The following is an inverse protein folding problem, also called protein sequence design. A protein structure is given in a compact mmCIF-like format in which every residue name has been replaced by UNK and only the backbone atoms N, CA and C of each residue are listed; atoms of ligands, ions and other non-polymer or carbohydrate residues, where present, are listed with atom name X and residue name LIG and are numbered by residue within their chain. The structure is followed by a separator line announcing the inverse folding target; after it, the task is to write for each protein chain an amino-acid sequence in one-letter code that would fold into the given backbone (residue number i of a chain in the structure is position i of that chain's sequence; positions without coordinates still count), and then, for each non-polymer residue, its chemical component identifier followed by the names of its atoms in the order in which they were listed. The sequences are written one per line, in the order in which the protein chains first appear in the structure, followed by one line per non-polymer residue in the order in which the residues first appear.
data_IF_059045373806
#
_entry.id   IF_059045373806
#
_cell.length_a   1.000
_cell.length_b   1.000
_cell.length_c   1.000
_cell.angle_alpha   90.00
_cell.angle_beta   90.00
_cell.angle_gamma   90.00
#
_symmetry.space_group_name_H-M   'P 1'
#
loop_
_entity.id
_entity.type
_entity.pdbx_description
1 polymer ?
#
# COMPACT_ATOMS: atom_id res chain seq x y z
N UNK A 1 3.81 -24.22 13.40
CA UNK A 1 4.88 -22.88 13.38
C UNK A 1 4.11 -21.65 12.50
N UNK A 2 4.02 -20.53 12.97
CA UNK A 2 3.58 -19.57 12.00
C UNK A 2 5.05 -19.56 10.80
N UNK A 3 4.55 -19.35 9.59
CA UNK A 3 5.66 -20.01 8.47
C UNK A 3 6.23 -18.29 8.61
N UNK A 4 7.52 -18.08 8.78
CA UNK A 4 8.71 -16.72 9.22
C UNK A 4 8.05 -16.16 8.05
N UNK A 5 7.92 -16.67 6.74
CA UNK A 5 7.48 -16.11 5.62
C UNK A 5 6.33 -15.32 5.65
N UNK A 6 5.93 -15.41 6.23
CA UNK A 6 4.15 -14.99 5.69
C UNK A 6 4.72 -13.66 7.16
N UNK A 7 4.98 -14.42 7.93
CA UNK A 7 4.79 -12.75 8.65
C UNK A 7 6.27 -11.38 8.13
N UNK A 8 7.22 -12.01 7.87
CA UNK A 8 7.85 -10.81 7.28
C UNK A 8 7.53 -10.56 5.89
N UNK A 9 6.91 -11.20 5.16
CA UNK A 9 5.93 -10.77 3.65
C UNK A 9 5.41 -9.50 4.10
N UNK A 10 4.32 -9.81 5.43
CA UNK A 10 3.16 -8.94 5.70
C UNK A 10 4.06 -8.03 6.56
N UNK A 11 4.88 -8.16 6.82
CA UNK A 11 5.78 -6.71 7.69
C UNK A 11 5.92 -6.39 6.63
N UNK A 12 7.14 -6.50 5.60
CA UNK A 12 7.58 -5.87 5.07
C UNK A 12 6.50 -4.88 3.91
N UNK A 13 5.46 -5.20 3.82
CA UNK A 13 4.05 -4.56 3.07
C UNK A 13 3.61 -3.65 3.79
N UNK A 14 3.72 -3.54 5.27
CA UNK A 14 3.18 -2.97 6.19
C UNK A 14 4.41 -1.97 6.36
N UNK A 15 5.71 -2.13 6.28
CA UNK A 15 6.57 -0.86 6.33
C UNK A 15 6.29 0.00 5.05
N UNK A 16 6.24 -0.29 3.59
CA UNK A 16 6.00 0.04 2.51
C UNK A 16 4.86 0.96 2.44
N UNK A 17 3.55 0.70 2.98
CA UNK A 17 2.60 1.24 2.98
C UNK A 17 2.95 2.69 4.02
N UNK A 18 3.48 2.46 5.01
CA UNK A 18 3.89 3.43 5.99
C UNK A 18 4.78 4.12 5.43
N UNK A 19 5.53 3.90 4.72
CA UNK A 19 6.59 4.58 4.12
C UNK A 19 5.77 5.58 3.26
N UNK A 20 4.94 4.91 2.14
CA UNK A 20 4.44 5.80 0.88
C UNK A 20 3.17 6.28 1.77
N UNK A 21 3.03 6.18 2.89
CA UNK A 21 1.60 7.25 3.53
C UNK A 21 1.99 8.19 4.71
N UNK A 22 3.45 7.89 4.59
CA UNK A 22 4.09 9.09 5.43
C UNK A 22 4.34 10.43 4.21
N UNK A 23 5.09 9.89 3.17
CA UNK A 23 5.64 10.31 1.83
C UNK A 23 4.69 11.58 1.93
N UNK A 24 3.49 10.88 1.46
CA UNK A 24 2.24 11.46 1.09
C UNK A 24 1.68 12.97 1.77
N UNK A 25 1.84 12.53 2.80
CA UNK A 25 1.86 13.56 3.75
C UNK A 25 3.09 14.64 4.22
N UNK A 26 3.73 14.35 4.19
CA UNK A 26 5.34 15.25 3.74
C UNK A 26 5.35 15.86 3.20
N UNK A 27 4.53 14.88 1.99
CA UNK A 27 4.98 16.18 0.87
C UNK A 27 3.99 17.54 0.60
N UNK A 28 3.00 17.90 1.93
CA UNK A 28 2.49 18.61 1.74
C UNK A 28 3.04 19.87 2.33
N UNK A 29 4.54 19.84 3.12
CA UNK A 29 5.30 20.60 3.51
C UNK A 29 6.05 20.73 2.33
N UNK A 30 6.45 20.28 1.35
CA UNK A 30 7.09 20.95 0.22
C UNK A 30 6.61 20.95 -1.53
N UNK A 31 4.92 21.24 -1.07
CA UNK A 31 4.23 21.86 -1.93
C UNK A 31 2.90 22.87 -1.52
N UNK A 32 2.27 23.44 -2.56
CA UNK A 32 1.11 24.34 -2.43
C UNK A 32 -0.05 23.46 -1.81
N UNK A 33 -0.97 24.14 -1.11
CA UNK A 33 -1.99 23.49 -0.77
C UNK A 33 -3.29 23.29 -1.75
N UNK A 34 -3.16 22.46 -2.24
CA UNK A 34 -4.18 22.89 -3.92
C UNK A 34 -5.28 21.12 -3.50
N UNK A 35 -6.59 21.25 -4.03
CA UNK A 35 -7.06 20.06 -4.17
C UNK A 35 -6.41 18.96 -4.18
N UNK A 36 -6.14 18.57 -5.51
CA UNK A 36 -4.60 17.56 -5.17
C UNK A 36 -3.85 17.14 -4.30
N UNK A 37 -3.45 17.97 -3.65
CA UNK A 37 -2.60 17.66 -2.37
C UNK A 37 -3.41 17.14 -1.31
N UNK A 38 -4.41 18.00 -1.15
CA UNK A 38 -5.40 17.24 0.03
C UNK A 38 -5.94 15.98 -0.17
N UNK A 39 -6.19 15.36 -1.70
CA UNK A 39 -6.64 14.05 -2.10
C UNK A 39 -5.17 13.03 -1.89
N UNK A 40 -4.62 13.57 -1.83
CA UNK A 40 -3.07 12.84 -1.63
C UNK A 40 -2.42 12.11 -0.26
N UNK A 41 -2.84 13.63 0.34
CA UNK A 41 -2.71 13.22 1.82
C UNK A 41 -3.78 12.41 2.65
N UNK A 42 -5.45 12.35 1.94
CA UNK A 42 -6.49 11.74 2.25
C UNK A 42 -5.99 10.07 2.20
N UNK A 43 -5.38 9.63 0.79
CA UNK A 43 -4.52 8.75 0.46
C UNK A 43 -3.61 8.53 1.47
N UNK A 44 -2.96 8.83 1.66
CA UNK A 44 -1.63 8.52 2.47
C UNK A 44 -2.05 8.21 3.94
N UNK A 45 -3.08 8.99 4.32
CA UNK A 45 -3.76 8.69 6.31
C UNK A 45 -4.90 6.83 5.86
N UNK A 46 -4.82 6.88 4.25
CA UNK A 46 -5.98 5.61 4.43
C UNK A 46 -4.74 4.40 4.10
N UNK A 47 -3.40 5.05 3.72
CA UNK A 47 -2.17 3.48 3.81
C UNK A 47 -1.82 3.27 5.09
N UNK A 48 -2.12 4.26 5.63
CA UNK A 48 -1.12 4.37 7.29
C UNK A 48 -2.24 3.43 7.81
N UNK A 49 -3.15 4.06 8.08
CA UNK A 49 -4.33 2.63 8.24
C UNK A 49 -4.62 1.22 7.52
N UNK A 50 -4.37 1.16 6.23
CA UNK A 50 -4.19 0.14 6.31
C UNK A 50 -2.95 -0.63 7.03
N UNK A 51 -1.25 0.16 6.83
CA UNK A 51 -0.54 -0.36 7.70
C UNK A 51 -0.72 -1.00 9.06
N UNK A 52 -1.81 0.04 9.86
CA UNK A 52 -1.97 -0.94 11.25
C UNK A 52 -2.25 -1.79 11.21
N UNK A 53 -3.59 -1.91 10.14
CA UNK A 53 -4.13 -3.69 9.69
C UNK A 53 -3.66 -4.51 9.85
N UNK A 54 -2.17 -4.40 8.81
CA UNK A 54 -0.98 -5.02 8.31
C UNK A 54 -0.31 -5.59 9.52
N UNK A 55 -0.10 -4.65 10.60
CA UNK A 55 1.08 -4.89 11.31
C UNK A 55 -0.18 -5.76 12.68
N UNK A 56 -1.33 -5.30 12.87
CA UNK A 56 -2.44 -6.16 13.77
C UNK A 56 -2.82 -7.89 13.54
N UNK A 57 -1.77 -7.93 12.04
CA UNK A 57 -2.24 -9.62 11.27
C UNK A 57 -3.95 -9.80 10.97
N UNK A 58 -4.61 -8.55 10.93
CA UNK A 58 -5.93 -8.66 10.15
C UNK A 58 -6.49 -9.23 8.54
N UNK A 59 -7.17 -10.66 8.34
CA UNK A 59 -7.35 -10.78 7.34
C UNK A 59 -7.67 -9.76 6.09
N UNK A 60 -8.42 -8.93 7.02
CA UNK A 60 -9.32 -8.20 6.07
C UNK A 60 -8.34 -6.81 5.47
N UNK A 61 -7.17 -6.34 6.70
CA UNK A 61 -6.21 -5.34 5.95
C UNK A 61 -5.47 -6.09 4.53
N UNK A 62 -5.26 -7.39 4.80
CA UNK A 62 -4.24 -7.93 2.99
C UNK A 62 -5.61 -7.49 2.03
N UNK A 63 -6.99 -7.86 2.02
CA UNK A 63 -7.87 -7.61 1.20
C UNK A 63 -7.80 -5.99 1.12
N UNK A 64 -7.90 -4.84 2.04
CA UNK A 64 -7.48 -3.47 1.44
C UNK A 64 -6.27 -3.04 0.77
N UNK A 65 -5.26 -3.72 1.35
CA UNK A 65 -3.77 -3.62 0.93
C UNK A 65 -3.16 -4.25 -0.85
N UNK A 66 -4.61 -4.57 -0.72
CA UNK A 66 -4.97 -4.96 -2.68
C UNK A 66 -5.45 -4.02 -3.28
N UNK A 67 -6.49 -4.16 -2.78
CA UNK A 67 -7.80 -3.55 -3.48
C UNK A 67 -7.49 -1.81 -3.98
N UNK A 68 -7.21 -0.97 -2.49
CA UNK A 68 -6.88 0.29 -2.77
C UNK A 68 -5.82 0.52 -3.04
N UNK A 69 -4.40 -0.01 -3.27
CA UNK A 69 -3.20 0.62 -4.07
C UNK A 69 -3.56 -0.23 -5.46
N UNK A 70 -4.10 -1.25 -5.76
CA UNK A 70 -4.33 -1.35 -7.22
C UNK A 70 -5.27 -0.21 -7.76
N UNK A 71 -6.42 -0.08 -7.28
CA UNK A 71 -7.03 1.17 -7.52
C UNK A 71 -6.42 2.35 -7.75
N UNK A 72 -5.19 2.56 -7.21
CA UNK A 72 -4.39 4.10 -7.27
C UNK A 72 -3.37 3.65 -8.43
N UNK A 73 -2.67 2.29 -8.55
CA UNK A 73 -1.85 2.21 -9.53
C UNK A 73 -2.61 2.33 -10.93
N UNK A 74 -3.87 1.54 -11.31
CA UNK A 74 -4.65 1.34 -12.21
C UNK A 74 -4.96 2.92 -12.47
N UNK A 75 -5.68 3.90 -11.44
CA UNK A 75 -5.89 5.35 -12.27
C UNK A 75 -4.57 6.33 -12.25
N UNK A 76 -3.83 5.83 -11.87
CA UNK A 76 -2.41 6.52 -12.42
C UNK A 76 -2.14 5.86 -13.80
N UNK A 77 -2.01 4.54 -14.25
CA UNK A 77 -2.02 4.03 -15.72
C UNK A 77 -3.00 4.64 -16.59
N UNK A 78 -4.21 5.07 -16.46
CA UNK A 78 -5.09 5.29 -17.21
C UNK A 78 -5.00 6.85 -17.53
N UNK A 79 -4.06 8.25 -16.81
CA UNK A 79 -3.67 9.19 -17.22
C UNK A 79 -3.08 8.82 -17.92
N UNK A 80 -3.36 9.80 -19.29
CA UNK A 80 -3.13 10.37 -20.60
C UNK A 80 -1.22 10.88 -20.62
N UNK A 81 -0.95 11.75 -19.05
CA UNK A 81 0.16 12.41 -19.15
C UNK A 81 1.30 11.31 -18.97
N UNK A 82 2.06 11.63 -19.13
CA UNK A 82 3.72 11.04 -18.49
C UNK A 82 3.71 10.75 -17.28
N UNK A 83 4.01 9.99 -16.69
CA UNK A 83 4.04 9.89 -14.82
C UNK A 83 5.15 10.52 -14.62
N UNK A 84 5.38 11.20 -13.57
CA UNK A 84 6.19 11.95 -13.04
C UNK A 84 7.24 10.75 -12.13
N UNK A 85 8.83 11.12 -11.86
CA UNK A 85 9.15 10.12 -11.23
C UNK A 85 9.11 9.79 -10.00
N UNK A 86 8.26 10.84 -9.31
CA UNK A 86 7.74 10.22 -8.22
C UNK A 86 6.31 9.56 -7.83
N UNK A 87 5.87 9.34 -9.05
CA UNK A 87 4.25 9.09 -9.47
C UNK A 87 4.84 7.46 -9.91
N UNK A 88 5.71 7.51 -10.55
CA UNK A 88 6.42 6.10 -11.04
C UNK A 88 6.96 5.12 -9.59
N UNK A 89 8.00 5.70 -9.24
CA UNK A 89 8.22 5.72 -7.60
C UNK A 89 6.82 4.84 -7.17
N UNK A 90 6.00 5.65 -6.57
CA UNK A 90 4.73 5.37 -5.57
C UNK A 90 3.99 3.95 -6.32
N UNK A 91 3.87 3.64 -7.63
CA UNK A 91 2.49 3.53 -8.79
C UNK A 91 3.73 1.62 -8.60
N UNK A 92 5.16 1.51 -8.44
CA UNK A 92 5.93 0.55 -8.36
C UNK A 92 6.08 -0.05 -7.02
N UNK A 93 5.80 0.61 -5.60
CA UNK A 93 5.40 0.56 -4.40
C UNK A 93 4.00 -0.35 -4.23
N UNK A 94 2.91 0.53 -5.00
CA UNK A 94 1.63 -0.10 -5.13
C UNK A 94 1.97 -1.45 -5.71
N UNK A 95 2.21 -1.57 -6.11
CA UNK A 95 2.58 -3.02 -7.08
C UNK A 95 3.11 -3.75 -6.10
N UNK A 96 4.04 -3.39 -5.48
CA UNK A 96 4.66 -4.58 -4.66
C UNK A 96 4.31 -5.02 -3.27
N UNK A 97 3.22 -4.05 -3.16
CA UNK A 97 2.08 -4.37 -2.19
C UNK A 97 1.36 -5.39 -2.19
N UNK A 98 0.97 -4.91 -3.67
CA UNK A 98 -0.19 -5.83 -3.94
C UNK A 98 0.11 -7.27 -4.25
N UNK A 99 1.63 -7.68 -4.71
CA UNK A 99 2.25 -8.86 -5.34
C UNK A 99 2.35 -9.59 -3.51
N UNK A 100 2.83 -8.69 -2.34
CA UNK A 100 3.22 -9.16 -1.45
C UNK A 100 1.92 -9.73 -0.70
N UNK A 101 1.13 -8.51 -0.47
CA UNK A 101 -0.21 -8.86 0.06
C UNK A 101 -1.08 -10.30 -0.55
N UNK A 102 -0.70 -9.95 -1.69
CA UNK A 102 -1.71 -11.51 -2.80
C UNK A 102 -1.19 -12.52 -2.11
N UNK A 103 0.55 -12.65 -2.03
CA UNK A 103 1.25 -13.57 -2.11
C UNK A 103 0.61 -13.84 -0.47
N UNK A 104 0.97 -13.19 0.12
CA UNK A 104 0.28 -13.71 1.75
C UNK A 104 -1.34 -14.23 1.94
N UNK A 105 -1.98 -13.76 1.08
CA UNK A 105 -3.48 -14.11 1.54
C UNK A 105 -3.33 -15.62 0.57
N UNK A 106 -2.89 -16.22 -0.48
CA UNK A 106 -2.72 -17.26 -0.88
C UNK A 106 -2.01 -17.81 0.15
N UNK A 107 -0.77 -17.98 0.46
CA UNK A 107 -0.66 -19.19 1.52
C UNK A 107 -1.22 -18.98 3.00
N UNK A 108 -1.61 -18.11 3.30
CA UNK A 108 -2.76 -18.42 4.30
C UNK A 108 -4.08 -19.13 3.99
N UNK A 109 -4.57 -18.69 2.41
CA UNK A 109 -5.44 -19.85 2.15
C UNK A 109 -5.25 -21.32 1.72
N UNK A 110 -3.90 -21.31 1.54
CA UNK A 110 -3.18 -22.77 1.02
C UNK A 110 -2.57 -23.74 2.52
N UNK A 111 -2.30 -22.81 3.00
CA UNK A 111 -1.85 -23.77 4.24
C UNK A 111 -2.49 -23.17 5.60
N UNK A 112 -3.94 -23.57 5.81
CA UNK A 112 -4.67 -23.44 7.12
C UNK A 112 -4.24 -23.87 7.93
N UNK A 113 -3.74 -23.10 9.24
CA UNK A 113 -3.61 -23.56 10.10
C UNK A 113 -4.50 -24.03 10.99
N UNK A 114 -5.08 -25.54 11.14
CA UNK A 114 -5.36 -26.02 12.15
C UNK A 114 -5.46 -24.96 13.43
#
# INVERSE_FOLDING_TARGET
MPNRLTFSLRFLAACLLTGSGVAHIAGLWFRELDERAVGAMLLGAVYLIIAIGLFGQSRFSLFMAIAVPATVALSAIQQLEPPNTLQTANVAVDVLVVCLSTLVLWQVRNRPSR
#
